data_IF_113166467641
#
_entry.id   IF_113166467641
#
_cell.length_a   1.000
_cell.length_b   1.000
_cell.length_c   1.000
_cell.angle_alpha   90.00
_cell.angle_beta   90.00
_cell.angle_gamma   90.00
#
_symmetry.space_group_name_H-M   'P 1'
#
loop_
_entity.id
_entity.type
_entity.pdbx_description
1 polymer ?
#
# COMPACT_ATOMS: atom_id res chain seq x y z
N UNK A 1 23.91 59.45 -24.40
CA UNK A 1 23.41 58.31 -24.75
C UNK A 1 23.89 57.22 -23.90
N UNK A 2 23.96 57.25 -22.68
CA UNK A 2 24.20 55.71 -21.52
C UNK A 2 23.05 55.67 -20.83
N UNK A 3 22.30 55.75 -21.07
CA UNK A 3 20.87 55.35 -20.17
C UNK A 3 20.19 53.97 -20.56
N UNK A 4 20.11 53.55 -22.25
CA UNK A 4 19.59 52.53 -22.30
C UNK A 4 19.88 51.13 -21.51
N UNK A 5 21.58 50.87 -21.67
CA UNK A 5 21.29 49.51 -21.25
C UNK A 5 21.37 49.39 -19.72
N UNK A 6 20.74 50.55 -18.69
CA UNK A 6 20.59 50.15 -17.84
C UNK A 6 18.64 50.15 -17.34
N UNK A 7 17.96 50.43 -18.80
CA UNK A 7 16.60 50.04 -19.02
C UNK A 7 16.45 48.46 -19.23
N UNK A 8 17.34 48.27 -19.99
CA UNK A 8 16.96 46.93 -20.73
C UNK A 8 17.25 46.05 -19.28
N UNK A 9 18.62 46.24 -18.82
CA UNK A 9 18.89 45.27 -17.63
C UNK A 9 17.59 45.08 -16.34
N UNK A 10 16.82 46.33 -15.90
CA UNK A 10 15.66 46.57 -15.11
C UNK A 10 15.00 45.45 -16.09
N UNK A 11 14.63 45.65 -17.12
CA UNK A 11 13.35 44.82 -17.44
C UNK A 11 13.26 43.28 -17.71
N UNK A 12 15.27 42.78 -18.20
CA UNK A 12 15.08 41.84 -18.34
C UNK A 12 15.61 41.35 -16.95
N UNK A 13 15.40 41.64 -15.65
CA UNK A 13 15.36 41.50 -14.13
C UNK A 13 14.00 41.33 -13.67
N UNK A 14 12.94 42.29 -14.31
CA UNK A 14 11.48 42.36 -14.46
C UNK A 14 10.68 40.92 -14.92
N UNK A 15 11.32 40.80 -16.05
CA UNK A 15 10.86 39.81 -16.86
C UNK A 15 11.27 38.05 -15.94
N UNK A 16 12.57 38.27 -15.48
CA UNK A 16 12.88 36.77 -14.81
C UNK A 16 12.04 36.99 -13.88
N UNK A 17 11.84 37.94 -12.80
CA UNK A 17 11.05 37.98 -11.49
C UNK A 17 9.62 37.29 -12.01
N UNK A 18 8.96 38.57 -12.97
CA UNK A 18 7.69 37.50 -13.55
C UNK A 18 7.40 36.38 -13.79
N UNK A 19 8.36 35.48 -14.50
CA UNK A 19 8.70 34.05 -14.43
C UNK A 19 8.19 33.53 -12.97
N UNK A 20 9.35 33.88 -12.66
CA UNK A 20 9.36 33.08 -10.86
C UNK A 20 7.89 33.05 -10.20
N UNK A 21 7.22 33.90 -10.49
CA UNK A 21 5.46 34.13 -9.78
C UNK A 21 4.62 33.19 -10.80
N UNK A 22 5.00 32.98 -12.21
CA UNK A 22 4.23 32.02 -12.76
C UNK A 22 4.62 30.32 -12.43
N UNK A 23 5.64 29.84 -11.83
CA UNK A 23 5.92 28.56 -11.54
C UNK A 23 5.65 28.26 -10.29
N UNK A 24 4.36 28.88 -9.51
CA UNK A 24 3.28 28.11 -8.87
C UNK A 24 2.38 27.95 -9.10
N UNK A 25 1.65 27.32 -10.82
CA UNK A 25 0.58 26.95 -10.45
C UNK A 25 0.81 25.69 -10.01
N UNK A 26 -0.55 25.38 -8.81
CA UNK A 26 -0.77 24.51 -8.24
C UNK A 26 -1.06 23.50 -9.34
N UNK A 27 -0.97 22.15 -9.33
CA UNK A 27 -1.73 21.38 -10.02
C UNK A 27 -3.35 21.70 -10.13
N UNK A 28 -3.18 21.48 -11.56
CA UNK A 28 -4.92 22.26 -12.18
C UNK A 28 -4.80 20.34 -11.88
N UNK A 29 -5.88 20.33 -10.44
CA UNK A 29 -6.29 18.80 -10.29
C UNK A 29 -7.28 17.99 -11.38
N UNK A 30 -7.29 16.64 -11.32
CA UNK A 30 -7.61 16.06 -12.73
C UNK A 30 -9.17 16.28 -12.12
N UNK A 31 -9.97 16.56 -13.20
CA UNK A 31 -11.53 16.77 -13.18
C UNK A 31 -12.44 16.23 -12.30
N UNK A 32 -13.09 16.64 -11.85
CA UNK A 32 -13.84 15.60 -10.71
C UNK A 32 -14.50 14.48 -11.42
N UNK A 33 -14.62 13.66 -10.78
CA UNK A 33 -15.27 12.22 -11.71
C UNK A 33 -16.68 12.37 -11.80
N UNK A 34 -17.04 11.89 -12.74
CA UNK A 34 -18.79 11.67 -13.00
C UNK A 34 -18.77 10.13 -13.86
N UNK A 35 -19.70 9.45 -13.23
CA UNK A 35 -19.89 8.37 -13.29
C UNK A 35 -20.73 8.35 -14.29
N UNK A 36 -20.18 7.61 -15.67
CA UNK A 36 -21.28 7.77 -17.13
C UNK A 36 -22.15 6.94 -17.01
N UNK A 37 -23.61 7.24 -17.57
CA UNK A 37 -25.03 6.42 -17.41
C UNK A 37 -24.51 5.47 -18.52
N UNK A 38 -23.60 5.34 -19.66
CA UNK A 38 -23.24 4.36 -20.43
C UNK A 38 -22.22 4.80 -20.75
N UNK A 39 -21.15 3.25 -21.22
CA UNK A 39 -19.98 3.24 -21.26
C UNK A 39 -19.74 3.21 -22.84
N UNK A 40 -19.26 4.15 -23.65
CA UNK A 40 -18.96 4.45 -25.14
C UNK A 40 -18.17 3.06 -25.20
N UNK A 41 -18.94 2.13 -25.99
CA UNK A 41 -18.10 0.82 -26.97
C UNK A 41 -17.58 1.48 -27.98
N UNK A 42 -17.81 2.54 -29.08
CA UNK A 42 -17.69 3.30 -30.16
C UNK A 42 -16.05 4.04 -30.02
N UNK A 43 -15.50 4.02 -29.23
CA UNK A 43 -14.29 4.80 -28.91
C UNK A 43 -13.65 3.86 -27.97
N UNK A 44 -12.01 4.04 -28.89
CA UNK A 44 -11.05 3.46 -28.09
C UNK A 44 -10.13 4.22 -27.17
N UNK A 45 -9.95 3.60 -25.84
CA UNK A 45 -9.56 3.60 -24.58
C UNK A 45 -8.06 3.05 -24.29
N UNK A 46 -7.15 3.94 -23.94
CA UNK A 46 -5.64 3.41 -23.65
C UNK A 46 -5.40 3.46 -22.07
N UNK A 47 -5.38 2.59 -21.51
CA UNK A 47 -5.19 2.52 -19.51
C UNK A 47 -3.71 2.21 -19.00
N UNK A 48 -3.17 3.01 -18.41
CA UNK A 48 -2.10 2.89 -17.72
C UNK A 48 -2.65 2.20 -16.17
N UNK A 49 -1.78 0.69 -16.11
CA UNK A 49 -1.73 -0.40 -14.95
C UNK A 49 -0.22 0.04 -14.16
N UNK A 50 -0.15 0.49 -13.13
CA UNK A 50 1.35 0.42 -12.75
C UNK A 50 0.91 -0.70 -11.35
N UNK A 51 1.44 -1.97 -11.60
CA UNK A 51 1.54 -2.99 -10.42
C UNK A 51 2.94 -3.43 -10.35
N UNK A 52 3.26 -3.87 -8.73
CA UNK A 52 4.08 -4.21 -8.20
C UNK A 52 4.73 -5.40 -8.91
N UNK A 53 6.08 -6.10 -9.01
CA UNK A 53 6.38 -7.63 -9.29
C UNK A 53 7.55 -7.31 -8.73
N UNK A 54 7.09 -8.86 -7.46
CA UNK A 54 8.64 -9.12 -6.34
C UNK A 54 9.09 -10.55 -7.44
N UNK A 55 10.04 -9.72 -8.62
CA UNK A 55 11.00 -10.50 -9.26
C UNK A 55 10.01 -11.97 -9.71
N UNK A 56 8.82 -12.33 -9.33
CA UNK A 56 8.67 -13.86 -9.02
C UNK A 56 7.79 -13.76 -11.26
N UNK A 57 8.54 -14.33 -11.92
CA UNK A 57 7.46 -14.39 -13.09
C UNK A 57 6.33 -15.00 -13.14
N UNK A 58 6.12 -15.84 -12.07
CA UNK A 58 4.66 -15.99 -12.27
C UNK A 58 3.55 -15.14 -11.86
N UNK A 59 3.80 -14.05 -11.00
CA UNK A 59 3.18 -12.68 -10.93
C UNK A 59 2.89 -11.86 -12.01
N UNK A 60 4.09 -11.41 -12.92
CA UNK A 60 4.45 -11.06 -13.83
C UNK A 60 2.80 -11.87 -14.93
N UNK A 61 3.11 -12.98 -14.69
CA UNK A 61 2.37 -13.73 -16.19
C UNK A 61 1.09 -13.75 -16.10
N UNK A 62 0.05 -13.77 -14.61
CA UNK A 62 -0.73 -13.47 -13.94
C UNK A 62 -1.54 -12.21 -14.73
N UNK A 63 -0.09 -10.68 -14.22
CA UNK A 63 -1.21 -9.69 -14.70
C UNK A 63 -1.09 -9.75 -16.03
N UNK A 64 -0.52 -10.14 -16.89
CA UNK A 64 -0.18 -10.45 -18.14
C UNK A 64 -1.36 -10.90 -18.65
N UNK A 65 -1.66 -12.36 -18.44
CA UNK A 65 -2.52 -12.97 -18.59
C UNK A 65 -4.06 -12.70 -18.63
N UNK A 66 -4.64 -12.22 -17.40
CA UNK A 66 -5.93 -11.05 -16.22
C UNK A 66 -5.65 -9.60 -17.87
N UNK A 67 -4.85 -9.19 -18.30
CA UNK A 67 -4.94 -7.87 -19.28
C UNK A 67 -5.34 -8.58 -21.09
N UNK A 68 -4.90 -9.64 -21.09
CA UNK A 68 -5.52 -9.90 -22.02
C UNK A 68 -6.63 -10.54 -22.31
N UNK A 69 -6.86 -11.25 -21.20
CA UNK A 69 -8.57 -11.97 -20.99
C UNK A 69 -9.30 -10.87 -20.71
N UNK A 70 -8.91 -9.85 -19.67
CA UNK A 70 -10.08 -8.09 -20.18
C UNK A 70 -10.11 -7.50 -21.23
N UNK A 71 -8.56 -7.92 -22.20
CA UNK A 71 -9.01 -7.27 -23.54
C UNK A 71 -9.44 -8.17 -24.90
N UNK A 72 -9.98 -9.21 -24.45
CA UNK A 72 -10.53 -10.28 -25.02
C UNK A 72 -12.02 -9.94 -24.88
N UNK A 73 -12.24 -9.27 -23.86
CA UNK A 73 -13.66 -9.17 -23.54
C UNK A 73 -13.94 -7.83 -23.82
N UNK A 74 -13.50 -6.75 -23.38
CA UNK A 74 -13.54 -5.16 -23.90
C UNK A 74 -12.41 -5.06 -25.06
N UNK A 75 -12.53 -5.36 -26.15
CA UNK A 75 -11.73 -4.83 -27.59
C UNK A 75 -11.54 -3.32 -27.79
N UNK A 76 -12.22 -2.87 -27.29
CA UNK A 76 -12.24 -1.07 -27.61
C UNK A 76 -11.15 -0.60 -26.35
N UNK A 77 -10.62 -0.95 -25.45
CA UNK A 77 -9.27 -0.86 -23.97
C UNK A 77 -8.33 -1.46 -24.51
N UNK A 78 -7.56 -1.32 -24.45
CA UNK A 78 -5.86 -1.51 -24.68
C UNK A 78 -5.35 -1.03 -22.91
N UNK A 79 -4.65 -1.88 -22.25
CA UNK A 79 -4.06 -1.79 -20.84
C UNK A 79 -2.97 -1.66 -21.45
N UNK A 80 -1.69 -0.67 -20.69
CA UNK A 80 -0.08 -0.40 -20.78
C UNK A 80 0.38 -1.15 -19.47
N UNK A 81 0.37 -1.91 -18.80
CA UNK A 81 1.41 -2.36 -17.76
C UNK A 81 2.98 -1.67 -17.85
N UNK A 82 2.99 -1.47 -16.61
CA UNK A 82 4.02 -1.39 -16.10
C UNK A 82 4.60 -1.88 -14.83
N UNK A 83 5.68 -2.12 -14.66
CA UNK A 83 6.27 -2.86 -13.32
C UNK A 83 7.04 -2.38 -12.64
N UNK A 84 7.31 -2.50 -11.46
CA UNK A 84 7.67 -1.82 -10.10
C UNK A 84 8.28 -2.93 -9.60
N UNK A 85 9.30 -2.66 -8.91
CA UNK A 85 10.13 -3.57 -7.91
C UNK A 85 9.60 -3.83 -6.41
N UNK A 86 9.34 -2.16 -6.15
CA UNK A 86 8.82 -2.40 -4.99
C UNK A 86 7.20 -0.98 -4.67
N UNK A 87 6.80 -1.29 -3.93
CA UNK A 87 5.60 -0.26 -3.60
C UNK A 87 6.19 1.45 -3.65
N UNK A 88 7.01 1.74 -2.75
CA UNK A 88 8.15 3.00 -2.49
C UNK A 88 7.84 3.48 -3.84
N UNK A 89 8.63 2.77 -4.72
CA UNK A 89 8.61 3.39 -6.25
C UNK A 89 7.22 3.96 -6.77
N UNK A 90 6.60 3.19 -7.00
CA UNK A 90 5.24 3.37 -7.20
C UNK A 90 4.77 4.77 -6.59
N UNK A 91 4.58 4.32 -5.43
CA UNK A 91 4.56 5.56 -4.17
C UNK A 91 4.71 6.81 -5.00
N UNK A 92 6.27 7.00 -4.93
CA UNK A 92 7.31 7.99 -5.39
C UNK A 92 7.23 8.82 -6.42
N UNK A 93 7.02 7.89 -8.09
CA UNK A 93 6.72 7.79 -9.26
C UNK A 93 4.72 8.53 -8.82
N UNK A 94 3.75 8.12 -8.43
CA UNK A 94 2.85 8.52 -8.59
C UNK A 94 2.66 9.73 -7.94
N UNK A 95 3.20 10.79 -7.03
CA UNK A 95 3.26 11.94 -6.45
C UNK A 95 4.33 12.51 -7.25
N UNK A 96 5.38 12.54 -7.88
CA UNK A 96 5.55 12.94 -9.03
C UNK A 96 4.98 13.66 -10.15
N UNK A 97 4.05 12.56 -10.41
CA UNK A 97 3.09 12.75 -11.65
C UNK A 97 1.88 13.43 -11.56
N UNK A 98 1.71 13.63 -10.17
CA UNK A 98 0.52 14.05 -9.93
C UNK A 98 0.64 15.69 -9.89
N UNK A 99 2.13 16.22 -10.04
CA UNK A 99 2.35 17.41 -10.46
C UNK A 99 2.57 17.77 -11.83
N UNK A 100 2.85 16.73 -12.80
CA UNK A 100 2.58 17.10 -14.70
C UNK A 100 1.26 16.18 -14.82
N UNK A 101 0.16 15.87 -14.44
CA UNK A 101 -1.21 15.45 -14.15
C UNK A 101 -0.82 14.27 -15.28
N UNK A 102 0.42 13.45 -15.56
CA UNK A 102 0.64 12.21 -15.93
C UNK A 102 0.75 10.86 -15.27
N UNK A 103 -0.29 10.68 -14.40
CA UNK A 103 -0.24 9.82 -13.23
C UNK A 103 -1.10 8.55 -13.93
N UNK A 104 -0.79 7.74 -13.73
CA UNK A 104 -1.34 6.03 -13.84
C UNK A 104 -3.25 6.11 -13.94
N UNK A 105 -3.48 5.35 -15.05
CA UNK A 105 -5.21 5.29 -14.72
C UNK A 105 -5.54 4.24 -13.47
N UNK A 106 -4.44 3.01 -13.33
CA UNK A 106 -4.92 2.03 -12.24
C UNK A 106 -3.65 2.06 -11.77
N UNK A 107 -3.95 1.99 -10.24
CA UNK A 107 -2.00 1.98 -9.64
C UNK A 107 -2.23 0.82 -8.47
N UNK A 108 -1.31 -0.35 -8.00
CA UNK A 108 -1.52 -0.86 -7.15
C UNK A 108 -0.47 -0.47 -5.99
N UNK A 109 -1.31 0.29 -4.75
CA UNK A 109 -1.16 0.49 -3.54
C UNK A 109 -0.92 0.59 -2.30
N UNK A 110 -0.64 0.89 -1.28
CA UNK A 110 -1.14 0.92 -0.08
C UNK A 110 -2.11 2.07 0.67
N UNK A 111 -3.12 1.63 1.40
CA UNK A 111 -3.79 2.54 1.78
C UNK A 111 -3.48 4.09 2.68
N UNK A 112 -2.43 3.93 3.34
CA UNK A 112 -1.63 4.82 3.66
C UNK A 112 -1.24 5.92 2.81
N UNK A 113 -0.50 5.41 1.85
CA UNK A 113 -0.30 6.01 0.56
C UNK A 113 -1.47 7.02 -0.20
N UNK A 114 -2.45 6.27 -0.32
CA UNK A 114 -3.80 6.86 -0.85
C UNK A 114 -4.42 8.13 -0.22
N UNK A 115 -4.02 8.30 1.24
CA UNK A 115 -4.20 9.56 2.05
C UNK A 115 -2.99 10.46 1.65
N UNK A 116 -1.36 10.46 1.05
CA UNK A 116 -0.95 11.00 0.58
C UNK A 116 -1.26 12.05 -1.09
N UNK A 117 -1.97 11.02 -1.67
CA UNK A 117 -2.42 11.09 -2.80
C UNK A 117 -3.57 11.97 -2.54
N UNK A 118 -4.68 11.88 -1.74
CA UNK A 118 -5.43 12.86 -1.50
C UNK A 118 -5.25 14.15 -1.25
N UNK A 119 -3.91 14.46 -1.00
CA UNK A 119 -3.65 15.96 -0.47
C UNK A 119 -3.95 17.18 -2.03
N UNK A 120 -3.50 16.09 -2.93
CA UNK A 120 -3.65 17.23 -4.20
C UNK A 120 -5.24 17.05 -4.69
N UNK A 121 -5.58 18.06 -5.10
CA UNK A 121 -7.33 18.13 -5.64
C UNK A 121 -7.56 17.69 -7.21
N UNK A 122 -8.25 16.46 -6.27
CA UNK A 122 -9.38 15.49 -7.60
C UNK A 122 -7.83 14.43 -7.88
N UNK A 123 -7.11 14.18 -7.70
CA UNK A 123 -6.12 13.40 -7.61
C UNK A 123 -6.36 12.01 -7.91
N UNK A 124 -6.84 10.86 -7.37
CA UNK A 124 -7.93 9.99 -7.09
C UNK A 124 -8.84 9.80 -7.09
N UNK A 125 -9.70 9.23 -7.43
CA UNK A 125 -11.34 8.91 -8.16
C UNK A 125 -11.70 8.58 -6.94
N UNK A 126 -12.94 8.88 -6.90
CA UNK A 126 -13.66 8.32 -5.54
C UNK A 126 -14.60 7.08 -6.06
N UNK A 127 -15.19 6.42 -5.46
CA UNK A 127 -15.54 4.81 -6.08
C UNK A 127 -17.18 4.47 -5.62
N UNK A 128 -16.91 5.36 -4.61
CA UNK A 128 -18.61 5.69 -4.25
C UNK A 128 -19.99 5.24 -5.34
N UNK A 129 -20.22 5.71 -6.43
CA UNK A 129 -21.01 6.10 -7.28
C UNK A 129 -20.55 4.85 -8.24
N UNK A 130 -19.45 4.38 -8.46
CA UNK A 130 -19.06 2.91 -9.37
C UNK A 130 -19.48 1.83 -8.34
N UNK A 131 -19.72 1.80 -7.12
CA UNK A 131 -19.84 1.00 -6.06
C UNK A 131 -21.52 0.37 -6.03
N UNK A 132 -22.25 1.55 -6.36
CA UNK A 132 -23.51 1.83 -6.47
C UNK A 132 -23.97 1.23 -7.27
N UNK A 133 -23.73 1.27 -8.50
CA UNK A 133 -24.02 1.35 -10.22
C UNK A 133 -23.98 -0.17 -10.04
N UNK A 134 -25.36 -0.36 -10.49
CA UNK A 134 -26.16 -1.71 -10.90
C UNK A 134 -25.70 -2.09 -12.14
N UNK A 135 -25.49 -1.64 -12.52
CA UNK A 135 -24.49 -1.78 -14.19
C UNK A 135 -22.77 -2.23 -14.25
N UNK A 136 -22.24 -1.28 -13.20
CA UNK A 136 -20.84 -1.04 -13.69
C UNK A 136 -19.88 -1.37 -12.57
N UNK A 137 -20.81 -1.21 -11.52
CA UNK A 137 -20.47 -1.88 -10.49
C UNK A 137 -19.70 -3.43 -9.88
N UNK A 138 -19.15 -3.68 -8.56
CA UNK A 138 -18.57 -4.88 -8.28
C UNK A 138 -19.83 -6.23 -9.11
N UNK A 139 -19.68 -7.10 -9.97
CA UNK A 139 -20.42 -7.70 -10.61
C UNK A 139 -21.93 -7.64 -10.80
N UNK A 140 -21.43 -6.13 -11.06
CA UNK A 140 -22.72 -5.12 -12.16
C UNK A 140 -22.80 -6.19 -13.89
N UNK A 141 -24.44 -5.58 -13.69
CA UNK A 141 -24.97 -6.31 -15.06
C UNK A 141 -24.50 -6.27 -16.22
N UNK A 142 -23.56 -5.29 -16.40
CA UNK A 142 -22.99 -4.88 -18.14
C UNK A 142 -21.42 -5.21 -17.41
N UNK A 143 -21.16 -5.64 -16.41
CA UNK A 143 -19.25 -6.60 -16.33
C UNK A 143 -19.78 -7.41 -17.51
N UNK A 144 -18.61 -7.91 -17.67
CA UNK A 144 -18.13 -8.81 -18.89
C UNK A 144 -17.32 -10.32 -18.56
N UNK A 145 -17.26 -10.37 -16.80
CA UNK A 145 -16.63 -10.73 -16.20
C UNK A 145 -17.10 -11.27 -15.34
N UNK A 146 -16.51 -12.51 -14.61
CA UNK A 146 -16.96 -13.48 -13.77
C UNK A 146 -16.20 -12.47 -12.07
N UNK A 147 -16.73 -11.86 -11.43
CA UNK A 147 -15.75 -10.95 -10.60
C UNK A 147 -16.79 -11.15 -9.22
N UNK A 148 -15.71 -10.66 -8.32
CA UNK A 148 -16.25 -11.02 -6.77
C UNK A 148 -17.59 -9.31 -6.52
N UNK A 149 -18.82 -10.19 -6.18
CA UNK A 149 -19.61 -8.60 -5.54
C UNK A 149 -18.92 -7.96 -4.45
N UNK A 150 -19.89 -6.81 -4.10
CA UNK A 150 -18.92 -5.89 -3.40
C UNK A 150 -19.38 -6.51 -1.48
N UNK A 151 -20.20 -7.56 -1.91
CA UNK A 151 -20.70 -7.92 -0.04
C UNK A 151 -19.81 -9.59 -0.03
N UNK A 152 -18.77 -9.91 -0.86
CA UNK A 152 -18.01 -10.90 -1.10
C UNK A 152 -16.75 -10.48 -0.47
N UNK A 153 -16.23 -9.27 -0.75
CA UNK A 153 -15.26 -8.67 0.32
C UNK A 153 -15.48 -8.39 1.55
N UNK A 154 -13.98 -8.61 2.03
CA UNK A 154 -13.96 -8.71 3.65
C UNK A 154 -14.00 -7.17 4.06
N UNK A 155 -15.22 -6.80 4.63
CA UNK A 155 -15.37 -5.61 5.19
C UNK A 155 -14.25 -4.67 5.47
N UNK A 156 -13.60 -5.28 6.74
CA UNK A 156 -12.52 -4.79 7.34
C UNK A 156 -11.42 -4.38 5.95
N UNK A 157 -11.56 -5.12 5.36
CA UNK A 157 -10.63 -4.65 4.65
C UNK A 157 -10.89 -3.31 3.14
N UNK A 158 -11.99 -3.37 3.08
CA UNK A 158 -12.73 -2.29 2.01
C UNK A 158 -12.85 -1.10 3.62
N UNK A 159 -13.07 -0.91 4.46
CA UNK A 159 -12.97 0.04 5.29
C UNK A 159 -11.86 0.66 5.50
N UNK A 160 -10.95 -0.05 5.07
CA UNK A 160 -9.27 0.45 4.75
C UNK A 160 -9.16 1.43 3.68
N UNK A 161 -9.83 1.13 3.03
CA UNK A 161 -10.19 1.76 1.86
C UNK A 161 -10.66 2.94 1.66
N UNK A 162 -11.42 3.88 2.78
CA UNK A 162 -12.56 4.50 3.11
C UNK A 162 -11.75 5.80 3.91
N UNK A 163 -11.79 7.14 3.09
CA UNK A 163 -11.20 8.00 3.55
C UNK A 163 -11.95 9.50 3.04
N UNK A 164 -12.46 10.37 4.48
CA UNK A 164 -13.26 11.14 4.53
C UNK A 164 -14.21 11.27 3.73
N UNK A 165 -15.23 10.58 4.04
CA UNK A 165 -16.51 9.72 3.60
C UNK A 165 -16.68 9.30 2.33
N UNK A 166 -15.90 8.72 1.60
CA UNK A 166 -15.91 8.08 0.27
C UNK A 166 -14.63 7.10 0.26
N UNK A 167 -15.06 5.81 -0.39
CA UNK A 167 -13.86 4.88 -0.85
C UNK A 167 -13.22 5.10 -2.13
N UNK A 168 -11.82 5.04 -2.18
CA UNK A 168 -10.47 5.08 -3.20
C UNK A 168 -10.11 4.42 -3.44
N UNK A 169 -10.40 3.32 -3.13
CA UNK A 169 -9.70 1.96 -3.34
C UNK A 169 -10.30 0.69 -3.65
N UNK A 170 -10.10 -0.51 -4.27
CA UNK A 170 -10.79 -1.75 -3.99
C UNK A 170 -9.57 -2.37 -3.24
N UNK A 171 -9.79 -3.76 -2.17
CA UNK A 171 -8.99 -4.61 -1.66
C UNK A 171 -8.45 -5.28 -3.06
N UNK A 172 -7.12 -5.47 -2.98
CA UNK A 172 -6.85 -6.44 -3.90
C UNK A 172 -5.99 -7.71 -3.39
N UNK A 173 -4.88 -7.17 -2.82
CA UNK A 173 -3.67 -8.56 -2.17
C UNK A 173 -3.66 -7.58 -0.74
N UNK A 174 -3.77 -8.58 0.70
CA UNK A 174 -3.89 -8.65 1.94
C UNK A 174 -2.74 -9.77 2.30
N UNK A 175 -2.17 -9.27 2.82
CA UNK A 175 -0.82 -9.86 3.61
C UNK A 175 -1.02 -10.41 4.87
N UNK A 176 -0.90 -11.24 5.27
CA UNK A 176 -1.13 -11.47 7.08
C UNK A 176 0.25 -12.07 7.63
N UNK A 177 0.94 -11.59 8.94
CA UNK A 177 2.09 -12.27 9.56
C UNK A 177 1.09 -13.62 10.09
N UNK A 178 2.11 -14.56 10.17
CA UNK A 178 1.83 -15.85 11.06
C UNK A 178 3.12 -16.53 11.41
N UNK A 179 3.04 -16.47 12.52
CA UNK A 179 4.14 -17.65 13.83
C UNK A 179 4.16 -18.83 13.13
N UNK A 180 5.52 -19.45 12.77
CA UNK A 180 5.50 -21.06 12.38
C UNK A 180 5.93 -21.11 13.67
N UNK A 181 5.81 -22.55 14.00
CA UNK A 181 6.22 -23.22 15.49
C UNK A 181 6.85 -24.74 14.82
N UNK A 182 8.31 -24.95 15.14
CA UNK A 182 8.89 -26.20 15.25
C UNK A 182 8.38 -27.08 16.44
N UNK A 183 6.94 -27.51 16.19
CA UNK A 183 6.31 -28.29 17.49
C UNK A 183 7.28 -29.13 17.75
N UNK A 184 8.06 -30.17 17.03
CA UNK A 184 8.99 -31.18 17.37
C UNK A 184 10.34 -30.72 18.17
N UNK A 185 10.56 -29.78 17.74
CA UNK A 185 11.58 -29.25 18.61
C UNK A 185 11.36 -28.51 20.05
N UNK A 186 10.21 -27.68 20.18
CA UNK A 186 9.41 -27.09 20.86
C UNK A 186 9.42 -28.36 22.47
N UNK A 187 8.71 -29.61 21.85
CA UNK A 187 8.21 -30.95 22.60
C UNK A 187 9.84 -31.63 23.17
N UNK A 188 10.77 -31.23 21.77
CA UNK A 188 12.21 -31.68 22.35
C UNK A 188 12.90 -30.74 23.80
N UNK A 189 12.59 -30.18 23.60
CA UNK A 189 12.61 -29.12 24.85
C UNK A 189 12.14 -29.01 26.10
N UNK A 190 11.15 -30.15 26.45
CA UNK A 190 9.98 -30.43 27.15
C UNK A 190 8.80 -29.97 27.34
N UNK A 191 8.62 -28.52 26.11
CA UNK A 191 6.91 -27.70 26.45
C UNK A 191 6.19 -28.23 25.76
N UNK A 192 4.76 -27.69 25.82
CA UNK A 192 4.12 -28.09 24.82
C UNK A 192 3.13 -26.55 24.14
N UNK A 193 3.38 -27.02 23.05
CA UNK A 193 3.01 -25.41 22.42
C UNK A 193 1.37 -25.39 22.62
N UNK A 194 1.23 -24.19 23.93
CA UNK A 194 -0.32 -23.99 23.85
C UNK A 194 -1.38 -23.24 22.89
N UNK A 195 -2.66 -23.34 23.04
CA UNK A 195 -3.44 -22.57 21.96
C UNK A 195 -3.97 -21.23 21.87
N UNK A 196 -3.38 -20.46 23.15
CA UNK A 196 -2.81 -19.09 22.80
C UNK A 196 -1.30 -18.80 23.30
N UNK A 197 -0.83 -18.08 21.67
CA UNK A 197 0.60 -17.93 21.92
C UNK A 197 1.28 -16.21 22.52
N UNK A 198 1.09 -16.67 23.61
CA UNK A 198 2.09 -15.41 24.67
C UNK A 198 3.67 -15.06 24.50
N UNK A 199 4.33 -13.60 24.65
CA UNK A 199 5.12 -13.45 24.49
C UNK A 199 6.15 -13.87 25.43
N UNK A 200 5.98 -14.80 26.64
CA UNK A 200 6.15 -15.10 27.87
C UNK A 200 6.50 -16.67 27.34
N UNK A 201 5.79 -17.28 26.57
CA UNK A 201 6.06 -18.88 25.87
C UNK A 201 6.97 -18.55 25.15
N UNK A 202 7.25 -17.89 24.30
CA UNK A 202 8.49 -17.16 23.03
C UNK A 202 9.49 -17.32 23.65
N UNK A 203 9.67 -16.11 24.75
CA UNK A 203 10.89 -16.04 25.48
C UNK A 203 11.40 -17.05 26.17
N UNK A 204 10.16 -18.38 27.01
CA UNK A 204 10.69 -18.90 27.76
C UNK A 204 11.70 -20.38 27.04
N UNK A 205 11.15 -21.03 25.64
CA UNK A 205 11.21 -21.54 25.23
C UNK A 205 12.19 -21.21 24.26
N UNK A 206 12.91 -19.80 23.66
CA UNK A 206 13.57 -19.11 22.96
C UNK A 206 14.89 -19.15 24.20
N UNK A 207 15.38 -19.15 25.28
CA UNK A 207 16.25 -19.46 26.72
C UNK A 207 16.43 -20.76 26.61
N UNK A 208 15.06 -22.08 26.61
CA UNK A 208 15.27 -23.12 26.63
C UNK A 208 16.33 -23.97 25.43
N UNK A 209 16.06 -23.13 24.40
CA UNK A 209 16.48 -23.37 22.90
C UNK A 209 18.20 -22.88 22.47
N UNK A 210 18.74 -22.02 23.81
CA UNK A 210 20.05 -21.73 23.71
C UNK A 210 21.22 -21.67 24.73
N UNK A 211 20.24 -22.87 25.71
CA UNK A 211 20.63 -22.80 27.20
C UNK A 211 22.08 -23.94 26.36
N UNK A 212 22.90 -23.95 27.56
CA UNK A 212 24.07 -24.50 26.75
C UNK A 212 25.05 -25.45 28.48
N UNK A 213 25.93 -26.23 28.09
CA UNK A 213 26.07 -27.09 29.22
C UNK A 213 27.49 -26.47 29.38
N UNK A 214 28.33 -26.78 30.87
CA UNK A 214 29.46 -26.27 30.97
C UNK A 214 30.60 -26.13 29.89
N UNK A 215 30.78 -26.81 29.15
CA UNK A 215 31.49 -27.13 27.90
C UNK A 215 31.27 -26.50 26.51
N UNK A 216 30.14 -25.68 26.57
CA UNK A 216 29.74 -24.74 25.79
C UNK A 216 28.64 -25.50 24.35
N UNK A 217 28.34 -26.68 24.69
CA UNK A 217 27.40 -27.61 24.19
C UNK A 217 26.05 -27.27 24.60
N UNK A 218 25.10 -27.26 23.34
CA UNK A 218 23.62 -27.20 23.77
C UNK A 218 23.16 -28.35 25.10
N UNK A 219 22.07 -27.86 25.63
CA UNK A 219 21.74 -29.03 26.43
C UNK A 219 20.73 -29.88 25.71
N UNK A 220 19.84 -29.35 24.86
CA UNK A 220 19.05 -30.69 23.90
C UNK A 220 20.62 -30.89 22.88
N UNK A 221 20.93 -32.40 23.36
CA UNK A 221 21.51 -33.11 22.34
C UNK A 221 21.22 -33.37 20.82
N UNK A 222 22.32 -32.70 19.83
CA UNK A 222 22.10 -32.81 18.19
C UNK A 222 20.92 -31.32 17.86
N UNK A 223 21.15 -30.73 18.72
CA UNK A 223 20.30 -28.94 18.44
C UNK A 223 21.55 -28.37 18.05
N UNK A 224 21.27 -27.58 17.33
CA UNK A 224 22.31 -26.50 16.89
C UNK A 224 21.46 -25.08 16.91
N UNK A 225 20.62 -24.52 17.66
CA UNK A 225 20.17 -23.34 17.40
C UNK A 225 20.83 -21.67 17.49
N UNK A 226 21.13 -21.19 16.47
CA UNK A 226 22.07 -20.17 16.09
C UNK A 226 20.76 -18.57 16.61
N UNK A 227 19.42 -18.84 16.25
CA UNK A 227 18.43 -17.67 16.34
C UNK A 227 16.81 -18.55 16.76
N UNK A 228 16.75 -18.22 17.99
CA UNK A 228 15.76 -19.06 18.64
C UNK A 228 13.91 -18.64 18.15
N UNK A 229 14.12 -17.41 17.91
CA UNK A 229 13.30 -16.78 17.11
C UNK A 229 13.55 -15.26 16.44
N UNK A 230 12.54 -15.25 15.38
CA UNK A 230 13.25 -14.05 14.00
C UNK A 230 11.39 -13.36 13.78
N UNK A 231 11.51 -12.83 14.50
CA UNK A 231 10.16 -11.59 13.86
C UNK A 231 10.95 -10.37 12.11
N UNK A 232 9.81 -10.45 11.26
CA UNK A 232 10.45 -10.27 9.65
C UNK A 232 10.52 -8.97 9.82
N UNK A 233 9.60 -8.34 10.48
CA UNK A 233 9.23 -7.22 9.97
C UNK A 233 9.07 -6.17 11.71
N UNK A 234 10.19 -5.32 12.07
CA UNK A 234 10.38 -4.45 13.30
C UNK A 234 9.40 -3.79 13.75
N UNK A 235 9.04 -3.06 12.86
CA UNK A 235 8.13 -1.93 12.93
C UNK A 235 6.51 -2.68 13.71
N UNK A 236 6.19 -3.62 12.21
CA UNK A 236 5.06 -4.84 12.61
C UNK A 236 4.87 -5.23 14.04
N UNK A 237 6.41 -6.01 14.48
CA UNK A 237 6.11 -5.84 16.26
C UNK A 237 6.13 -4.91 17.10
N UNK A 238 6.59 -4.02 16.61
CA UNK A 238 6.23 -2.93 17.56
C UNK A 238 4.75 -2.37 17.67
N UNK A 239 4.05 -2.19 16.22
CA UNK A 239 2.15 -1.77 16.49
C UNK A 239 2.04 -2.77 17.31
N UNK A 240 1.89 -4.25 17.03
CA UNK A 240 1.52 -5.49 17.15
C UNK A 240 1.78 -5.41 19.03
N UNK A 241 2.50 -5.45 19.40
CA UNK A 241 2.73 -5.08 20.82
C UNK A 241 2.30 -3.86 21.90
N UNK A 242 2.63 -2.90 21.01
CA UNK A 242 1.26 -1.80 21.47
C UNK A 242 -0.11 -1.91 21.18
N UNK A 243 -0.56 -2.91 20.13
CA UNK A 243 -1.96 -3.48 20.39
C UNK A 243 -2.38 -4.51 21.56
N UNK A 244 -1.58 -5.24 21.17
CA UNK A 244 -1.93 -6.47 22.49
C UNK A 244 -2.00 -5.96 23.95
N UNK A 245 -0.82 -4.56 24.27
CA UNK A 245 -0.83 -4.26 25.50
C UNK A 245 -2.32 -2.88 25.91
N UNK A 246 -2.91 -2.73 24.79
CA UNK A 246 -4.00 -1.60 24.95
C UNK A 246 -3.43 -0.11 24.39
N UNK A 247 -2.20 -0.34 24.07
CA UNK A 247 -1.99 1.00 23.91
C UNK A 247 -1.96 1.27 21.88
N UNK A 248 -2.94 2.54 21.75
CA UNK A 248 -2.91 3.03 19.85
C UNK A 248 -1.63 3.70 19.60
N UNK A 249 -0.82 3.36 18.78
CA UNK A 249 0.18 3.57 17.47
C UNK A 249 0.00 5.18 17.13
N UNK A 250 -1.65 5.66 17.33
CA UNK A 250 -1.31 6.87 16.50
C UNK A 250 -3.40 6.80 17.11
N UNK A 251 -3.66 8.15 16.60
CA UNK A 251 -5.14 8.61 17.30
C UNK A 251 -5.75 8.88 15.68
N UNK A 252 -7.37 9.49 15.75
CA UNK A 252 -7.67 9.39 14.43
C UNK A 252 -7.16 10.72 13.91
N UNK A 253 -6.56 11.73 14.40
CA UNK A 253 -6.33 13.06 14.34
C UNK A 253 -4.76 12.98 13.40
N UNK A 254 -4.00 11.77 13.14
CA UNK A 254 -2.89 11.14 12.83
C UNK A 254 -1.78 11.12 13.61
N UNK A 255 -1.98 11.92 14.75
CA UNK A 255 -1.39 12.43 15.90
C UNK A 255 0.06 10.62 16.27
N UNK A 256 0.64 10.66 16.48
CA UNK A 256 1.97 9.49 16.41
C UNK A 256 1.95 9.68 18.36
N UNK A 257 1.46 8.54 18.75
CA UNK A 257 1.34 8.02 20.46
C UNK A 257 2.48 7.71 20.82
N UNK A 258 3.71 7.51 20.52
CA UNK A 258 4.49 6.69 20.20
C UNK A 258 5.83 6.48 21.73
N UNK A 259 5.73 8.10 21.64
CA UNK A 259 6.67 8.33 22.94
C UNK A 259 6.41 8.27 24.09
N UNK A 260 5.10 8.21 24.76
CA UNK A 260 4.54 8.63 25.95
C UNK A 260 5.12 7.94 27.32
N UNK A 261 4.90 7.92 28.29
CA UNK A 261 5.42 7.16 29.54
C UNK A 261 4.68 5.73 29.69
N UNK A 262 3.42 5.73 28.78
CA UNK A 262 2.99 4.24 28.94
C UNK A 262 3.72 3.17 27.60
N UNK A 263 3.50 3.94 26.48
CA UNK A 263 4.45 3.31 25.71
C UNK A 263 6.13 2.97 25.72
N UNK A 264 6.87 3.84 26.70
CA UNK A 264 8.25 3.40 26.82
C UNK A 264 8.61 2.22 27.83
N UNK A 265 7.25 2.22 28.33
CA UNK A 265 7.28 0.69 29.55
C UNK A 265 7.32 -0.65 28.73
N UNK A 266 6.66 -0.99 27.07
CA UNK A 266 7.11 -1.86 26.74
C UNK A 266 8.30 -1.92 25.87
N UNK A 267 9.61 -1.13 25.43
CA UNK A 267 10.44 -0.62 24.98
C UNK A 267 11.52 -1.24 26.18
#
# INVERSE_FOLDING_TARGET
MKRMPKLISVLLILCVFASLFTACHGSKGLREFEMPDEFDTSRNYELTFWAKNDTNRTQMKIYQNAIKDFEALYPNIKIKLRLYTDYGKIYNDVITNIATGTTPNICITYPDHIATYLTGVNTVAPLDELFASEKYGLGGSEVRFDGVSRDEIIKKHLDECYFDGNYYAVPFMRSTEACYINKTYVEKLGYTVPDELTWDFVWEVSEAAMAKNEDGTFKVNGQNVLIPFIYKSTDNMMIQMLRQSGYAYSNESGEALLFNDDTKSLL
#
